data_IF_099547639826
#
_entry.id   IF_099547639826
#
_cell.length_a   1.000
_cell.length_b   1.000
_cell.length_c   1.000
_cell.angle_alpha   90.00
_cell.angle_beta   90.00
_cell.angle_gamma   90.00
#
_symmetry.space_group_name_H-M   'P 1'
#
loop_
_entity.id
_entity.type
_entity.pdbx_description
1 polymer ?
#
# COMPACT_ATOMS: atom_id res chain seq x y z
N UNK A 1 2.45 13.70 19.64
CA UNK A 1 1.56 13.63 18.33
C UNK A 1 2.28 12.24 17.89
N UNK A 2 1.82 11.49 17.18
CA UNK A 2 2.33 10.41 16.49
C UNK A 2 1.86 10.86 14.92
N UNK A 3 2.73 10.46 14.49
CA UNK A 3 2.71 10.54 12.59
C UNK A 3 2.81 9.14 12.42
N UNK A 4 1.73 8.39 11.65
CA UNK A 4 1.65 7.60 10.72
C UNK A 4 1.82 7.68 9.34
N UNK A 5 2.71 7.20 8.50
CA UNK A 5 2.58 6.77 7.27
C UNK A 5 2.37 5.85 6.18
N UNK A 6 1.74 5.79 5.50
CA UNK A 6 1.38 4.37 4.92
C UNK A 6 0.13 4.59 3.54
N UNK A 7 -0.12 3.66 2.66
CA UNK A 7 -1.25 3.44 1.87
C UNK A 7 -2.22 2.14 2.19
N UNK A 8 -1.70 1.20 3.56
CA UNK A 8 -2.62 0.52 3.85
C UNK A 8 -4.00 0.13 4.46
N UNK A 9 -4.68 0.84 3.55
CA UNK A 9 -6.18 0.90 4.19
C UNK A 9 -6.86 0.23 5.32
N UNK A 10 -6.49 -1.00 4.83
CA UNK A 10 -6.78 -1.87 6.80
C UNK A 10 -6.26 -1.49 7.73
N UNK A 11 -4.99 -1.54 7.92
CA UNK A 11 -3.68 -0.60 8.73
C UNK A 11 -4.68 0.88 9.60
N UNK A 12 -4.65 1.76 8.64
CA UNK A 12 -5.50 3.31 8.69
C UNK A 12 -6.53 2.89 8.90
N UNK A 13 -7.54 1.77 8.86
CA UNK A 13 -8.90 2.03 9.50
C UNK A 13 -8.79 1.43 10.77
N UNK A 14 -7.90 0.29 11.23
CA UNK A 14 -7.92 -0.27 12.13
C UNK A 14 -7.42 0.83 13.25
N UNK A 15 -6.59 1.55 12.98
CA UNK A 15 -6.15 2.75 14.09
C UNK A 15 -7.81 3.76 13.93
N UNK A 16 -8.02 4.16 13.42
CA UNK A 16 -8.94 5.30 12.81
C UNK A 16 -10.21 4.77 13.71
N UNK A 17 -10.68 3.61 13.26
CA UNK A 17 -12.02 3.04 13.54
C UNK A 17 -12.23 2.32 15.30
N UNK A 18 -10.75 2.24 15.93
CA UNK A 18 -10.36 0.89 16.61
C UNK A 18 -10.88 -0.07 16.01
N UNK A 19 -10.87 -0.83 14.94
CA UNK A 19 -11.04 -1.87 14.13
C UNK A 19 -10.44 -3.13 15.43
N UNK A 20 -11.45 -3.98 15.90
CA UNK A 20 -11.31 -5.24 16.25
C UNK A 20 -10.71 -6.04 14.69
N UNK A 21 -9.70 -6.59 15.48
CA UNK A 21 -9.17 -7.32 13.91
C UNK A 21 -9.76 -9.05 14.17
N UNK A 22 -10.25 -9.25 15.45
CA UNK A 22 -11.00 -10.27 16.35
C UNK A 22 -12.28 -10.86 14.90
N UNK A 23 -11.88 -11.73 14.04
CA UNK A 23 -12.72 -12.67 13.17
C UNK A 23 -14.25 -12.07 13.32
N UNK A 24 -14.37 -13.02 14.84
CA UNK A 24 -15.75 -13.54 15.48
C UNK A 24 -16.59 -12.04 15.37
N UNK A 25 -16.24 -10.92 15.62
CA UNK A 25 -17.03 -10.43 16.16
C UNK A 25 -16.20 -8.26 15.47
N UNK A 26 -16.55 -8.16 14.33
CA UNK A 26 -16.19 -7.13 13.89
C UNK A 26 -16.55 -5.30 14.25
N UNK A 27 -16.79 -5.03 15.22
CA UNK A 27 -17.12 -4.08 15.92
C UNK A 27 -16.88 -2.85 15.22
N UNK A 28 -17.27 -1.96 14.43
CA UNK A 28 -16.85 0.02 14.53
C UNK A 28 -17.01 0.11 15.87
N UNK A 29 -15.99 0.65 16.60
CA UNK A 29 -15.84 1.08 17.66
C UNK A 29 -15.43 2.59 17.50
N UNK A 30 -16.02 3.79 17.84
CA UNK A 30 -15.62 5.18 18.28
C UNK A 30 -13.99 5.34 18.12
N UNK A 31 -13.94 6.49 17.17
CA UNK A 31 -12.17 6.89 17.37
C UNK A 31 -11.91 7.18 18.56
N UNK A 32 -10.76 7.03 19.53
CA UNK A 32 -10.57 7.30 20.15
C UNK A 32 -9.55 8.48 20.28
N UNK A 33 -9.23 8.56 19.16
CA UNK A 33 -8.05 9.99 18.96
C UNK A 33 -8.44 10.64 18.43
N UNK A 34 -8.17 11.99 18.05
CA UNK A 34 -8.42 13.28 17.58
C UNK A 34 -7.08 13.05 16.39
N UNK A 35 -7.90 12.83 14.57
CA UNK A 35 -6.87 12.72 13.60
C UNK A 35 -6.77 13.94 12.89
N UNK A 36 -5.61 14.03 12.05
CA UNK A 36 -5.98 14.74 10.75
C UNK A 36 -5.15 13.58 9.10
N UNK A 37 -5.96 13.63 8.60
CA UNK A 37 -4.82 12.98 7.00
C UNK A 37 -5.26 13.92 6.44
N UNK A 38 -3.69 13.54 5.06
CA UNK A 38 -3.29 14.23 4.47
C UNK A 38 -2.91 12.57 3.27
N UNK A 39 -3.88 12.93 2.47
CA UNK A 39 -3.86 12.31 1.16
C UNK A 39 -2.86 12.77 -0.32
N UNK A 40 -2.22 11.50 -0.73
CA UNK A 40 -1.45 11.67 -2.18
C UNK A 40 -2.53 11.42 -3.11
N UNK A 41 -2.55 11.96 -4.28
CA UNK A 41 -3.51 11.73 -4.86
C UNK A 41 -2.87 12.19 -6.30
N UNK A 42 -1.93 11.60 -7.15
CA UNK A 42 -1.17 12.21 -8.00
C UNK A 42 -1.98 11.96 -9.69
N UNK A 43 -1.72 12.32 -10.67
CA UNK A 43 -2.43 12.22 -11.90
C UNK A 43 -2.19 10.67 -11.84
N UNK A 44 -3.08 9.65 -12.66
CA UNK A 44 -2.71 8.37 -12.80
C UNK A 44 -1.80 8.27 -13.42
N UNK A 45 -1.52 8.55 -14.65
CA UNK A 45 -0.69 8.80 -15.78
C UNK A 45 0.58 8.60 -15.26
N UNK A 46 0.94 9.65 -14.34
CA UNK A 46 2.07 10.28 -13.80
C UNK A 46 2.22 8.64 -12.69
N UNK A 47 1.77 8.45 -11.67
CA UNK A 47 1.23 7.28 -11.14
C UNK A 47 2.12 6.04 -11.34
N UNK A 48 1.15 5.69 -12.50
CA UNK A 48 1.58 4.44 -13.03
C UNK A 48 3.23 4.22 -14.24
N UNK A 49 3.36 5.49 -14.84
CA UNK A 49 4.70 5.73 -15.04
C UNK A 49 5.75 5.42 -13.55
N UNK A 50 5.68 6.19 -12.80
CA UNK A 50 6.35 5.46 -11.35
C UNK A 50 6.61 4.23 -11.13
N UNK A 51 5.17 3.55 -10.95
CA UNK A 51 4.60 2.53 -10.88
C UNK A 51 5.70 1.72 -11.62
N UNK A 52 5.71 1.68 -13.13
CA UNK A 52 6.76 1.11 -14.15
C UNK A 52 7.88 0.65 -13.64
N UNK A 53 8.23 2.20 -13.76
CA UNK A 53 10.10 2.50 -13.48
C UNK A 53 10.47 2.09 -12.58
N UNK A 54 9.76 2.17 -10.99
CA UNK A 54 10.05 1.47 -9.83
C UNK A 54 10.04 0.03 -9.85
N UNK A 55 9.15 -0.69 -10.40
CA UNK A 55 9.39 -1.77 -10.97
C UNK A 55 10.76 -2.45 -11.69
N UNK A 56 11.05 -1.88 -12.57
CA UNK A 56 11.84 -1.90 -13.31
C UNK A 56 13.75 -1.33 -12.99
N UNK A 57 13.49 -0.75 -12.14
CA UNK A 57 14.51 -0.07 -10.99
C UNK A 57 14.63 -1.37 -9.94
N UNK A 58 13.96 -1.96 -9.23
CA UNK A 58 13.71 -3.04 -8.17
C UNK A 58 14.52 -4.53 -9.09
N UNK A 59 14.34 -4.67 -10.49
CA UNK A 59 14.98 -5.95 -11.19
C UNK A 59 16.19 -5.28 -11.41
N UNK A 60 16.81 -3.96 -11.29
CA UNK A 60 17.93 -3.73 -11.61
C UNK A 60 18.60 -4.06 -10.59
N UNK A 61 18.12 -3.58 -9.55
CA UNK A 61 18.50 -4.06 -8.16
C UNK A 61 18.74 -4.86 -7.34
N UNK A 62 18.56 -5.92 -8.21
CA UNK A 62 18.89 -7.63 -7.87
C UNK A 62 18.02 -8.51 -7.27
N UNK A 63 16.74 -7.77 -7.29
CA UNK A 63 15.48 -8.33 -6.64
C UNK A 63 15.16 -10.16 -7.18
N UNK A 64 15.65 -10.05 -8.25
CA UNK A 64 15.29 -11.77 -8.46
C UNK A 64 16.36 -12.82 -7.72
N UNK A 65 17.86 -12.08 -7.92
CA UNK A 65 18.40 -12.74 -7.11
C UNK A 65 17.92 -13.04 -5.62
N UNK A 66 17.66 -11.80 -4.99
CA UNK A 66 17.28 -11.99 -3.65
C UNK A 66 16.11 -12.56 -3.71
N UNK A 67 14.74 -12.87 -3.84
CA UNK A 67 13.46 -14.06 -4.18
C UNK A 67 14.12 -15.63 -4.41
N UNK A 68 15.23 -15.72 -5.27
CA UNK A 68 16.05 -16.89 -5.20
C UNK A 68 16.44 -17.17 -4.17
N UNK A 69 16.95 -16.65 -3.19
CA UNK A 69 17.77 -16.76 -2.21
C UNK A 69 16.68 -17.09 -1.10
N UNK A 70 16.09 -16.42 -1.34
CA UNK A 70 14.84 -16.82 -0.10
C UNK A 70 13.68 -17.63 -0.02
N UNK A 71 13.40 -17.98 -1.95
CA UNK A 71 12.68 -19.01 -2.31
C UNK A 71 13.39 -20.44 -1.83
N UNK A 72 14.69 -20.59 -2.35
CA UNK A 72 15.60 -21.61 -2.31
C UNK A 72 15.42 -21.98 -0.98
N UNK A 73 15.60 -21.10 0.49
CA UNK A 73 15.94 -21.46 2.24
C UNK A 73 14.17 -22.03 2.31
N UNK A 74 13.17 -21.31 1.98
CA UNK A 74 11.70 -21.51 2.10
C UNK A 74 10.96 -22.04 0.98
N UNK A 75 11.31 -23.10 0.34
CA UNK A 75 10.48 -23.43 -0.28
C UNK A 75 9.74 -24.35 -0.02
N UNK A 76 9.68 -25.19 1.52
CA UNK A 76 8.70 -26.11 1.74
C UNK A 76 8.06 -25.36 3.12
N UNK A 77 8.04 -23.97 3.17
CA UNK A 77 7.41 -23.14 4.04
C UNK A 77 6.69 -22.11 3.75
N UNK A 78 5.03 -22.74 3.60
CA UNK A 78 3.53 -21.42 3.20
C UNK A 78 4.26 -20.40 3.70
N UNK A 79 5.37 -19.33 3.64
CA UNK A 79 5.34 -18.23 4.20
C UNK A 79 4.22 -17.07 2.98
N UNK A 80 3.46 -16.11 3.84
CA UNK A 80 2.04 -15.32 3.37
C UNK A 80 3.04 -14.24 2.65
N UNK A 81 4.33 -14.42 3.17
CA UNK A 81 5.44 -13.08 2.94
C UNK A 81 5.38 -13.61 1.33
N UNK A 82 5.69 -14.63 0.80
CA UNK A 82 6.21 -15.04 -0.35
C UNK A 82 4.85 -14.68 -1.25
N UNK A 83 3.83 -14.81 -1.35
CA UNK A 83 2.48 -14.23 -2.17
C UNK A 83 2.08 -12.75 -2.53
N UNK A 84 3.25 -11.82 -1.57
CA UNK A 84 3.53 -10.63 -2.15
C UNK A 84 3.56 -10.26 -3.71
N UNK A 85 3.03 -8.92 -4.11
CA UNK A 85 3.72 -8.61 -5.61
C UNK A 85 5.15 -8.56 -5.52
N UNK A 86 5.26 -9.00 -6.63
CA UNK A 86 6.62 -9.08 -7.02
C UNK A 86 7.01 -10.22 -6.82
N UNK A 87 6.99 -10.71 -5.62
CA UNK A 87 7.82 -12.29 -5.04
C UNK A 87 7.28 -13.48 -5.61
N UNK A 88 5.27 -13.04 -5.53
CA UNK A 88 4.39 -14.46 -6.69
C UNK A 88 5.20 -14.67 -8.36
N UNK A 89 5.47 -13.23 -8.75
CA UNK A 89 5.62 -12.82 -9.94
C UNK A 89 7.15 -14.13 -10.54
N UNK A 90 7.96 -13.68 -9.42
CA UNK A 90 9.50 -14.19 -9.56
C UNK A 90 9.62 -15.29 -9.40
N UNK A 91 8.70 -15.80 -8.61
CA UNK A 91 8.57 -17.39 -8.55
C UNK A 91 8.22 -18.34 -9.31
N UNK A 92 7.19 -17.57 -10.45
CA UNK A 92 6.66 -18.51 -11.26
C UNK A 92 7.39 -17.98 -12.35
N UNK A 93 8.16 -17.28 -12.44
CA UNK A 93 9.36 -17.23 -13.20
C UNK A 93 10.17 -18.27 -13.20
N UNK A 94 10.79 -18.35 -11.61
CA UNK A 94 12.12 -18.90 -11.12
C UNK A 94 11.97 -20.71 -11.23
N UNK A 95 10.34 -21.39 -11.39
CA UNK A 95 9.97 -22.11 -11.80
C UNK A 95 9.34 -22.51 -12.99
N UNK A 96 10.16 -21.79 -14.00
CA UNK A 96 9.57 -22.01 -15.66
C UNK A 96 8.25 -21.80 -16.12
N UNK A 97 6.99 -21.10 -15.07
CA UNK A 97 6.13 -21.68 -15.85
C UNK A 97 5.51 -20.34 -16.66
N UNK A 98 6.34 -19.29 -16.72
CA UNK A 98 5.90 -17.97 -17.30
C UNK A 98 7.29 -17.13 -17.64
N UNK A 99 7.12 -16.75 -18.47
CA UNK A 99 9.18 -15.95 -18.96
C UNK A 99 8.73 -14.81 -17.93
N UNK A 100 10.41 -13.99 -18.07
CA UNK A 100 10.79 -12.91 -17.37
C UNK A 100 9.95 -11.73 -17.67
N UNK A 101 9.89 -11.66 -19.11
CA UNK A 101 8.74 -10.58 -19.41
C UNK A 101 7.37 -10.38 -19.02
N UNK A 102 6.81 -11.58 -19.46
CA UNK A 102 5.84 -11.66 -18.27
C UNK A 102 5.87 -11.33 -17.26
N UNK A 103 6.71 -12.36 -16.05
CA UNK A 103 6.87 -11.67 -14.57
C UNK A 103 6.71 -10.29 -14.73
N UNK A 104 7.61 -9.44 -14.98
CA UNK A 104 7.32 -7.84 -15.22
C UNK A 104 6.36 -7.10 -15.59
N UNK A 105 5.80 -7.82 -16.36
CA UNK A 105 4.46 -7.46 -17.18
C UNK A 105 3.35 -7.64 -15.77
N UNK A 106 3.13 -8.74 -15.33
CA UNK A 106 2.34 -8.76 -14.31
C UNK A 106 2.59 -8.44 -12.55
N UNK A 107 3.94 -7.65 -12.54
CA UNK A 107 4.49 -7.34 -11.74
C UNK A 107 3.97 -5.71 -11.75
N UNK A 108 4.27 -5.21 -12.77
CA UNK A 108 3.46 -4.02 -13.13
C UNK A 108 2.36 -3.77 -12.72
N UNK A 109 1.45 -4.57 -14.12
CA UNK A 109 -0.11 -4.80 -13.95
C UNK A 109 -0.79 -4.68 -12.28
N UNK A 110 -0.04 -5.45 -11.27
CA UNK A 110 -0.35 -6.04 -10.12
C UNK A 110 -0.69 -4.70 -9.29
N UNK A 111 1.03 -3.85 -9.77
CA UNK A 111 1.10 -2.78 -8.60
C UNK A 111 0.22 -1.77 -8.65
N UNK A 112 0.13 -1.51 -9.91
CA UNK A 112 -1.16 -0.48 -10.84
C UNK A 112 -2.85 -0.91 -10.33
N UNK A 113 -2.83 -2.17 -9.86
CA UNK A 113 -4.29 -2.82 -9.60
C UNK A 113 -4.11 -2.46 -7.94
N UNK A 114 -2.93 -2.57 -7.30
CA UNK A 114 -2.95 -2.41 -5.99
C UNK A 114 -2.87 -0.93 -5.41
N UNK A 115 -2.37 -0.12 -6.36
CA UNK A 115 -2.45 1.56 -6.08
C UNK A 115 -3.94 1.95 -6.26
N UNK A 116 -4.90 1.69 -7.30
CA UNK A 116 -6.21 1.67 -7.57
C UNK A 116 -7.13 1.44 -6.60
N UNK A 117 -6.88 -0.04 -5.39
CA UNK A 117 -7.33 -0.37 -4.46
C UNK A 117 -7.50 0.55 -3.57
N UNK A 118 -6.20 0.85 -3.16
CA UNK A 118 -5.79 2.07 -2.13
C UNK A 118 -6.33 3.23 -2.45
N UNK A 119 -6.90 3.82 -3.26
CA UNK A 119 -7.83 4.81 -3.98
C UNK A 119 -9.11 4.73 -3.44
N UNK A 120 -9.37 3.38 -4.01
CA UNK A 120 -10.96 2.88 -3.82
C UNK A 120 -11.32 3.03 -2.25
N UNK A 121 -10.51 2.26 -1.51
CA UNK A 121 -10.20 2.51 0.02
C UNK A 121 -10.38 3.83 0.58
N UNK A 122 -9.23 4.46 0.42
CA UNK A 122 -9.62 6.09 0.89
C UNK A 122 -11.12 6.91 0.65
N UNK A 123 -11.46 6.69 -0.84
CA UNK A 123 -12.59 7.14 -1.30
C UNK A 123 -14.10 6.67 -0.68
N UNK A 124 -13.73 5.41 -0.07
CA UNK A 124 -14.91 4.45 1.37
C UNK A 124 -14.83 5.08 2.22
N UNK A 125 -13.53 5.35 2.59
CA UNK A 125 -13.61 6.20 4.05
C UNK A 125 -13.85 7.37 4.26
N UNK A 126 -13.26 8.42 3.18
CA UNK A 126 -14.43 9.43 2.96
C UNK A 126 -16.06 9.61 2.88
N UNK A 127 -16.42 8.67 2.37
CA UNK A 127 -18.14 7.83 1.83
C UNK A 127 -18.75 8.07 3.35
N UNK A 128 -17.63 7.35 4.46
CA UNK A 128 -17.97 7.20 6.01
C UNK A 128 -17.89 8.09 6.50
N UNK A 129 -17.50 9.83 6.24
CA UNK A 129 -17.41 10.61 7.13
C UNK A 129 -16.16 11.31 7.57
N UNK A 130 -15.24 10.55 6.92
CA UNK A 130 -13.78 10.75 7.27
C UNK A 130 -13.40 11.68 6.50
N UNK A 131 -12.44 12.77 6.91
CA UNK A 131 -11.93 13.63 6.02
C UNK A 131 -11.06 13.49 5.76
N UNK A 132 -10.70 13.34 4.40
CA UNK A 132 -9.11 13.33 4.38
C UNK A 132 -8.90 14.54 3.07
N UNK A 133 -7.73 15.31 3.69
CA UNK A 133 -7.42 16.49 3.21
C UNK A 133 -5.79 16.38 1.50
N UNK A 134 -6.51 16.48 0.58
CA UNK A 134 -5.99 15.47 -0.43
C UNK A 134 -4.93 16.96 -1.24
N UNK A 135 -4.26 16.21 -1.56
CA UNK A 135 -2.74 17.10 -2.36
C UNK A 135 -2.82 18.40 -1.97
N UNK A 136 -2.30 18.61 -0.70
CA UNK A 136 -2.31 20.24 0.21
C UNK A 136 -0.60 19.78 -0.25
N UNK A 137 -0.30 21.41 -0.45
CA UNK A 137 0.92 21.58 -0.38
C UNK A 137 1.47 22.24 1.22
N UNK A 138 2.84 22.26 1.47
CA UNK A 138 3.33 22.34 2.76
C UNK A 138 2.86 23.85 3.11
N UNK A 139 2.48 24.91 2.88
CA UNK A 139 1.99 25.70 3.27
C UNK A 139 0.49 25.69 4.08
N UNK A 140 -0.42 24.83 2.94
CA UNK A 140 -1.62 24.35 3.41
C UNK A 140 -1.66 23.59 4.67
N UNK A 141 -0.36 22.39 4.57
CA UNK A 141 -0.67 21.56 5.47
C UNK A 141 0.06 22.12 6.86
N UNK A 142 0.90 22.96 7.06
CA UNK A 142 1.43 23.42 8.22
C UNK A 142 -0.03 24.45 8.54
N UNK A 143 -0.53 24.94 7.79
CA UNK A 143 -1.82 25.66 8.47
C UNK A 143 -3.12 25.15 8.91
N UNK A 144 -2.82 23.59 8.56
CA UNK A 144 -3.92 22.73 9.20
C UNK A 144 -3.93 22.41 9.96
N UNK A 145 -2.15 21.58 10.18
CA UNK A 145 -1.61 21.28 11.40
C UNK A 145 -1.28 22.10 12.55
N UNK A 146 -1.81 23.40 12.22
CA UNK A 146 -1.85 24.71 13.42
C UNK A 146 -2.90 24.51 13.97
N UNK A 147 -4.00 24.68 13.20
CA UNK A 147 -5.26 24.83 13.37
C UNK A 147 -6.01 23.77 14.13
N UNK A 148 -5.55 22.24 13.82
CA UNK A 148 -5.81 21.07 14.79
C UNK A 148 -4.86 20.78 15.84
N UNK A 149 -3.70 21.50 15.95
CA UNK A 149 -3.32 21.25 17.42
C UNK A 149 -3.98 22.72 18.49
N UNK A 150 -3.97 23.66 18.12
CA UNK A 150 -4.87 24.72 18.93
C UNK A 150 -6.21 24.61 19.48
N UNK A 151 -6.80 22.97 19.05
CA UNK A 151 -7.80 22.91 19.57
C UNK A 151 -8.16 21.85 21.14
#
# INVERSE_FOLDING_TARGET
MPLIAGGTGLYISSILQNYDLNPQEPKLRPCLYDFIIFGLAPDRAKLYHKINQRVDRMLQDGSIAEVKKIYKKYKDKKLVSLSGIGYRQIIEYLDKKISLNEAIEKIKRDSRHYAKRQMTWFRRMEKQGIKIHWNKNKVQVKKLLKTFLDQ
#
